data_IF_225220099840
#
_entry.id   IF_225220099840
#
_cell.length_a   1.000
_cell.length_b   1.000
_cell.length_c   1.000
_cell.angle_alpha   90.00
_cell.angle_beta   90.00
_cell.angle_gamma   90.00
#
_symmetry.space_group_name_H-M   'P 1'
#
loop_
_entity.id
_entity.type
_entity.pdbx_description
1 polymer ?
#
# COMPACT_ATOMS: atom_id res chain seq x y z
N UNK A 1 -15.12 -10.64 11.28
CA UNK A 1 -13.41 -9.91 11.41
C UNK A 1 -12.74 -10.16 13.14
N UNK A 2 -12.99 -11.07 13.34
CA UNK A 2 -12.63 -11.74 14.94
C UNK A 2 -11.45 -12.16 15.06
N UNK A 3 -10.25 -12.42 13.63
CA UNK A 3 -9.08 -12.63 14.12
C UNK A 3 -7.95 -12.16 14.43
N UNK A 4 -6.80 -12.46 15.44
CA UNK A 4 -6.08 -11.71 15.88
C UNK A 4 -5.40 -10.74 14.91
N UNK A 5 -4.95 -11.46 13.58
CA UNK A 5 -4.41 -10.38 12.58
C UNK A 5 -5.12 -9.93 11.58
N UNK A 6 -6.50 -9.32 12.05
CA UNK A 6 -7.29 -9.06 11.28
C UNK A 6 -7.11 -7.71 12.30
N UNK A 7 -6.77 -7.37 13.48
CA UNK A 7 -6.71 -6.40 14.18
C UNK A 7 -5.84 -4.92 14.07
N UNK A 8 -5.72 -3.92 13.77
CA UNK A 8 -5.17 -2.53 13.43
C UNK A 8 -3.34 -3.01 14.27
N UNK A 9 -3.79 -3.10 15.51
CA UNK A 9 -2.66 -3.69 15.96
C UNK A 9 -1.63 -4.43 15.79
N UNK A 10 -1.74 -5.34 14.69
CA UNK A 10 -1.26 -6.43 14.51
C UNK A 10 -0.43 -5.85 12.96
N UNK A 11 -1.37 -5.32 12.50
CA UNK A 11 -1.13 -4.34 11.29
C UNK A 11 0.18 -3.60 11.48
N UNK A 12 -0.06 -2.71 12.82
CA UNK A 12 1.06 -2.25 13.02
C UNK A 12 2.20 -2.48 13.57
N UNK A 13 2.25 -3.36 14.01
CA UNK A 13 3.09 -4.31 14.68
C UNK A 13 4.26 -4.96 13.72
N UNK A 14 3.46 -6.04 12.74
CA UNK A 14 3.97 -6.51 11.16
C UNK A 14 4.91 -5.55 10.19
N UNK A 15 4.13 -4.23 10.42
CA UNK A 15 4.49 -3.17 9.38
C UNK A 15 5.00 -2.17 9.51
N UNK A 16 5.57 -1.74 11.06
CA UNK A 16 6.18 -0.99 11.70
C UNK A 16 7.22 -1.48 12.75
N UNK A 17 6.30 -2.38 13.82
CA UNK A 17 7.33 -2.15 14.85
C UNK A 17 8.26 -3.83 15.18
N UNK A 18 7.99 -4.80 14.34
CA UNK A 18 8.56 -5.62 14.00
C UNK A 18 9.56 -5.87 13.00
N UNK A 19 9.44 -4.82 11.96
CA UNK A 19 10.47 -4.64 11.10
C UNK A 19 11.85 -3.67 11.84
N UNK A 20 11.41 -2.23 12.68
CA UNK A 20 12.35 -1.80 13.50
C UNK A 20 12.86 -2.62 14.76
N UNK A 21 12.48 -3.81 15.48
CA UNK A 21 12.90 -4.67 16.06
C UNK A 21 14.34 -5.66 15.38
N UNK A 22 13.78 -5.75 14.03
CA UNK A 22 14.82 -6.30 13.38
C UNK A 22 16.56 -5.30 13.06
N UNK A 23 16.00 -4.29 12.65
CA UNK A 23 16.99 -3.20 12.86
C UNK A 23 17.99 -2.97 14.68
N UNK A 24 17.50 -4.15 15.48
CA UNK A 24 18.35 -4.29 16.30
C UNK A 24 19.17 -5.65 16.86
N UNK A 25 18.75 -6.61 15.66
CA UNK A 25 19.65 -7.47 14.98
C UNK A 25 21.02 -7.21 14.22
N UNK A 26 22.02 -7.63 14.60
CA UNK A 26 23.28 -7.40 14.04
C UNK A 26 23.53 -8.07 12.70
N UNK A 27 23.00 -8.15 11.76
CA UNK A 27 22.84 -8.90 10.27
C UNK A 27 23.66 -7.91 9.24
N UNK A 28 23.46 -6.64 8.83
CA UNK A 28 24.47 -5.51 8.10
C UNK A 28 25.21 -4.88 8.97
N UNK A 29 26.37 -4.71 8.68
CA UNK A 29 27.29 -2.96 9.20
C UNK A 29 26.15 -1.70 9.03
N UNK A 30 25.81 -1.59 7.70
CA UNK A 30 24.89 -0.40 7.48
C UNK A 30 23.75 -0.35 8.06
N UNK A 31 22.94 -1.10 8.66
CA UNK A 31 21.55 -1.25 9.41
C UNK A 31 21.73 -1.92 11.35
N UNK A 32 22.49 -1.06 11.78
CA UNK A 32 22.09 -0.87 13.23
C UNK A 32 23.65 0.54 13.19
N UNK A 33 22.63 0.59 14.62
CA UNK A 33 23.33 1.93 15.41
C UNK A 33 22.45 3.72 14.94
N UNK A 34 21.04 3.03 15.21
CA UNK A 34 20.05 3.91 14.97
C UNK A 34 20.17 5.13 16.09
N UNK A 35 20.57 6.05 15.71
CA UNK A 35 20.85 7.32 17.26
C UNK A 35 19.49 7.30 18.30
N UNK A 36 20.17 8.00 19.37
CA UNK A 36 18.74 7.60 20.17
C UNK A 36 17.64 9.10 19.98
N UNK A 37 18.12 10.02 18.93
CA UNK A 37 17.11 10.68 19.34
C UNK A 37 15.87 10.08 17.68
N UNK A 38 16.36 9.23 17.12
CA UNK A 38 15.63 8.96 15.99
C UNK A 38 14.77 7.69 16.91
N UNK A 39 15.41 6.78 17.78
CA UNK A 39 14.63 5.87 18.63
C UNK A 39 13.83 6.48 19.26
N UNK A 40 13.58 7.50 19.81
CA UNK A 40 12.73 8.37 20.94
C UNK A 40 11.84 8.82 19.80
N UNK A 41 11.97 9.10 18.65
CA UNK A 41 10.66 9.32 17.75
C UNK A 41 9.67 7.79 17.43
N UNK A 42 11.05 7.37 17.37
CA UNK A 42 9.85 5.79 16.80
C UNK A 42 9.32 5.44 17.89
N UNK A 43 9.52 5.52 19.42
CA UNK A 43 9.27 4.97 20.59
C UNK A 43 7.42 5.94 20.85
N UNK A 44 7.77 7.58 20.40
CA UNK A 44 6.52 8.25 20.32
C UNK A 44 5.18 7.71 19.39
N UNK A 45 5.92 7.51 18.43
CA UNK A 45 5.13 7.05 16.90
C UNK A 45 4.27 5.52 17.39
N UNK A 46 5.11 4.66 18.03
CA UNK A 46 4.47 3.52 18.54
C UNK A 46 3.23 4.12 19.92
N UNK A 47 4.08 4.83 20.50
CA UNK A 47 2.77 5.33 21.77
C UNK A 47 1.96 5.86 21.13
N UNK A 48 1.70 6.85 20.26
CA UNK A 48 1.05 7.79 19.90
C UNK A 48 -0.18 6.99 18.83
N UNK A 49 0.26 5.63 18.35
CA UNK A 49 -0.89 4.84 17.79
C UNK A 49 -1.17 4.01 18.17
N UNK A 50 -0.98 3.51 19.54
CA UNK A 50 -1.65 2.81 20.73
C UNK A 50 -2.45 3.41 21.16
N UNK A 51 -1.84 4.97 21.77
CA UNK A 51 -3.07 5.76 22.07
C UNK A 51 -4.06 6.33 21.31
N UNK A 52 -3.93 6.29 20.31
CA UNK A 52 -5.00 6.37 18.84
C UNK A 52 -6.07 5.18 18.96
N UNK A 53 -5.68 4.02 18.81
CA UNK A 53 -6.43 2.96 19.30
C UNK A 53 -7.30 2.95 20.40
N UNK A 54 -6.65 3.37 21.83
CA UNK A 54 -7.47 3.05 22.61
C UNK A 54 -8.49 4.53 22.91
N UNK A 55 -8.10 5.80 22.22
CA UNK A 55 -8.81 6.87 21.90
C UNK A 55 -9.85 6.49 21.37
N UNK A 56 -9.71 5.42 20.02
CA UNK A 56 -10.92 5.25 19.35
C UNK A 56 -11.35 4.19 19.72
N UNK A 57 -11.17 3.53 21.13
CA UNK A 57 -12.11 2.50 21.28
C UNK A 57 -13.32 3.41 22.82
N UNK A 58 -12.71 3.67 23.27
CA UNK A 58 -13.31 5.14 24.55
C UNK A 58 -14.22 5.68 23.51
N UNK A 59 -14.20 6.57 22.66
CA UNK A 59 -15.32 6.90 21.95
C UNK A 59 -16.27 5.79 21.17
N UNK A 60 -16.19 5.40 20.90
CA UNK A 60 -17.33 4.02 20.67
C UNK A 60 -17.60 3.34 21.49
N UNK A 61 -16.92 3.14 23.23
CA UNK A 61 -17.76 2.36 23.92
C UNK A 61 -19.09 3.78 24.72
N UNK A 62 -18.25 5.16 24.37
CA UNK A 62 -19.32 6.27 24.67
C UNK A 62 -20.17 6.04 24.36
N UNK A 63 -20.21 6.27 22.76
CA UNK A 63 -21.14 6.23 21.71
C UNK A 63 -21.88 5.35 21.64
N UNK A 64 -21.62 3.79 22.40
CA UNK A 64 -22.56 2.90 22.07
C UNK A 64 -23.21 2.92 23.52
N UNK A 65 -22.77 3.48 24.26
CA UNK A 65 -23.78 3.76 25.50
C UNK A 65 -24.68 4.66 25.50
N UNK A 66 -24.74 5.65 24.59
CA UNK A 66 -25.75 6.61 24.42
C UNK A 66 -26.54 6.40 23.52
N UNK A 67 -26.15 5.45 22.57
CA UNK A 67 -26.74 5.12 21.00
C UNK A 67 -26.56 3.16 20.99
N UNK A 68 -27.81 2.80 21.40
CA UNK A 68 -27.92 0.58 20.86
C UNK A 68 -27.33 1.01 19.67
N UNK A 69 -26.29 0.46 19.49
CA UNK A 69 -25.79 0.19 17.60
C UNK A 69 -26.38 -1.27 17.96
N UNK A 70 -26.87 -1.75 16.89
CA UNK A 70 -27.29 -3.37 16.59
C UNK A 70 -26.50 -3.96 15.69
N UNK A 71 -25.99 -5.06 16.18
CA UNK A 71 -25.29 -5.54 15.47
C UNK A 71 -25.32 -6.53 14.28
N UNK A 72 -25.51 -5.65 13.03
CA UNK A 72 -26.08 -6.84 11.95
C UNK A 72 -25.61 -7.96 11.58
N UNK A 73 -26.16 -9.49 11.38
CA UNK A 73 -25.85 -10.08 10.54
C UNK A 73 -25.07 -9.92 9.40
N UNK A 74 -24.06 -11.34 9.63
CA UNK A 74 -23.08 -11.03 8.11
C UNK A 74 -23.46 -11.39 6.58
N UNK A 75 -24.81 -11.77 6.20
CA UNK A 75 -24.89 -11.91 5.28
C UNK A 75 -25.22 -11.76 3.81
N UNK A 76 -25.51 -10.33 4.59
CA UNK A 76 -26.72 -9.55 3.57
C UNK A 76 -25.77 -8.43 2.94
N UNK A 77 -25.03 -8.15 2.01
CA UNK A 77 -24.19 -6.74 1.61
C UNK A 77 -24.78 -7.50 -0.36
N UNK A 78 -25.19 -6.94 -0.58
CA UNK A 78 -25.66 -6.58 -1.91
C UNK A 78 -25.11 -5.47 -2.96
N UNK A 79 -24.66 -5.79 -4.56
CA UNK A 79 -24.68 -4.65 -5.12
C UNK A 79 -25.46 -4.21 -5.27
N UNK A 80 -26.14 -2.48 -5.64
CA UNK A 80 -27.20 -1.94 -6.00
C UNK A 80 -26.46 -0.97 -7.63
N UNK A 81 -27.43 -0.42 -8.46
CA UNK A 81 -27.11 0.52 -9.08
C UNK A 81 -26.22 -0.40 -10.41
N UNK A 82 -25.83 -1.51 -10.30
CA UNK A 82 -25.28 -2.52 -11.16
C UNK A 82 -24.88 -2.07 -12.86
N UNK A 83 -26.11 -1.43 -13.44
CA UNK A 83 -25.65 -1.23 -15.04
C UNK A 83 -24.78 0.18 -14.70
N UNK A 84 -24.75 0.99 -14.00
CA UNK A 84 -24.16 2.52 -13.74
C UNK A 84 -22.78 2.18 -12.85
N UNK A 85 -22.89 1.01 -12.10
CA UNK A 85 -21.59 0.84 -11.48
C UNK A 85 -20.11 0.36 -12.66
N UNK A 86 -20.94 -0.25 -13.27
CA UNK A 86 -20.57 -1.73 -14.63
C UNK A 86 -20.01 -0.75 -15.79
N UNK A 87 -20.75 0.06 -16.10
CA UNK A 87 -20.91 1.24 -17.36
C UNK A 87 -19.51 2.46 -16.80
N UNK A 88 -19.43 3.02 -15.79
CA UNK A 88 -18.05 3.78 -14.83
C UNK A 88 -17.23 3.16 -14.70
N UNK A 89 -17.52 1.87 -14.04
CA UNK A 89 -15.72 0.65 -14.04
C UNK A 89 -15.25 0.85 -15.60
N UNK A 90 -16.24 0.26 -16.37
CA UNK A 90 -15.09 0.04 -18.04
C UNK A 90 -15.11 1.03 -18.31
N UNK A 91 -15.48 2.31 -18.86
CA UNK A 91 -15.28 3.60 -19.09
C UNK A 91 -13.81 4.00 -18.72
N UNK A 92 -13.63 3.95 -17.49
CA UNK A 92 -12.43 4.55 -16.08
C UNK A 92 -11.11 3.16 -17.30
N UNK A 93 -11.83 1.83 -16.96
CA UNK A 93 -10.68 1.07 -17.27
C UNK A 93 -10.13 1.35 -18.88
N UNK A 94 -11.08 1.48 -19.74
CA UNK A 94 -10.45 1.80 -20.92
C UNK A 94 -9.95 3.59 -21.17
N UNK A 95 -10.23 4.54 -20.35
CA UNK A 95 -9.21 5.65 -20.07
C UNK A 95 -8.34 5.64 -19.75
N UNK A 96 -8.07 4.36 -18.16
CA UNK A 96 -6.84 4.26 -17.80
C UNK A 96 -5.51 3.50 -18.99
N UNK A 97 -6.36 2.73 -19.65
CA UNK A 97 -5.61 2.12 -20.51
C UNK A 97 -5.11 2.52 -22.22
N UNK A 98 -6.41 3.62 -22.51
CA UNK A 98 -5.78 4.72 -23.13
C UNK A 98 -4.43 5.57 -23.15
N UNK A 99 -4.84 5.71 -21.88
CA UNK A 99 -3.73 6.58 -21.13
C UNK A 99 -2.33 5.84 -21.20
N UNK A 100 -2.96 4.62 -21.01
CA UNK A 100 -1.42 3.96 -20.49
C UNK A 100 -0.67 3.38 -22.23
N UNK A 101 -1.59 3.24 -23.23
CA UNK A 101 -0.57 2.86 -24.19
C UNK A 101 -0.70 4.04 -24.76
N UNK A 102 -0.62 5.63 -24.88
CA UNK A 102 -0.26 6.97 -24.64
C UNK A 102 1.04 7.16 -24.13
N UNK A 103 1.02 6.57 -23.27
CA UNK A 103 2.45 6.37 -22.57
C UNK A 103 3.76 5.51 -23.24
N UNK A 104 2.87 3.86 -23.53
CA UNK A 104 3.77 3.43 -24.78
C UNK A 104 4.38 4.17 -25.72
N UNK A 105 3.36 4.82 -26.10
CA UNK A 105 3.45 5.32 -27.83
C UNK A 105 4.88 6.42 -27.14
N UNK A 106 4.81 7.02 -26.40
CA UNK A 106 5.43 8.28 -26.32
C UNK A 106 7.16 7.70 -26.18
N UNK A 107 7.34 6.72 -25.19
CA UNK A 107 8.14 5.70 -24.82
C UNK A 107 9.29 5.54 -26.23
N UNK A 108 8.43 4.95 -27.04
CA UNK A 108 8.76 4.27 -28.09
C UNK A 108 8.57 2.76 -28.18
N UNK A 109 8.12 2.32 -26.94
CA UNK A 109 8.00 0.83 -26.64
C UNK A 109 7.32 0.30 -25.32
N UNK A 110 7.36 -0.52 -25.19
CA UNK A 110 6.38 -1.40 -23.62
C UNK A 110 7.96 -1.50 -23.24
N UNK A 111 8.26 -1.11 -21.63
CA UNK A 111 9.17 -1.36 -20.97
C UNK A 111 9.34 -2.67 -20.77
N UNK A 112 8.30 -3.58 -20.22
CA UNK A 112 9.06 -4.99 -19.93
C UNK A 112 9.48 -5.77 -20.96
N UNK A 113 9.28 -5.58 -21.99
CA UNK A 113 9.66 -5.81 -23.46
C UNK A 113 11.31 -5.48 -23.76
N UNK A 114 11.68 -4.00 -23.07
CA UNK A 114 12.93 -2.88 -23.75
C UNK A 114 13.55 -3.68 -22.61
N UNK A 115 15.30 -3.83 -24.01
CA UNK A 115 16.29 -4.06 -23.56
C UNK A 115 17.03 -3.98 -22.22
N UNK A 116 16.21 -2.48 -22.00
CA UNK A 116 16.53 -1.44 -20.84
C UNK A 116 15.46 -1.08 -20.38
N UNK A 117 14.96 -2.40 -19.65
CA UNK A 117 13.85 -2.28 -18.70
C UNK A 117 13.41 -1.15 -17.63
N UNK A 118 14.85 -0.36 -16.74
CA UNK A 118 15.28 0.07 -16.20
C UNK A 118 15.21 1.63 -16.07
N UNK A 119 15.95 1.90 -17.22
CA UNK A 119 15.75 3.24 -17.96
C UNK A 119 14.50 3.90 -18.73
N UNK A 120 13.60 2.72 -18.92
CA UNK A 120 12.08 2.97 -19.48
C UNK A 120 11.45 3.20 -18.34
N UNK A 121 10.84 2.34 -17.81
CA UNK A 121 10.65 2.33 -16.53
C UNK A 121 10.90 3.60 -15.74
N UNK A 122 11.77 4.09 -15.80
CA UNK A 122 12.05 5.61 -14.98
C UNK A 122 11.15 7.01 -15.72
N UNK A 123 11.49 5.99 -16.78
CA UNK A 123 11.31 7.70 -17.94
C UNK A 123 9.75 7.26 -18.51
N UNK A 124 8.75 6.49 -17.42
CA UNK A 124 7.19 6.42 -17.98
C UNK A 124 6.59 7.39 -16.77
N UNK A 125 6.79 8.78 -17.16
CA UNK A 125 5.91 9.76 -16.82
C UNK A 125 6.10 10.93 -17.34
N UNK A 126 5.68 10.26 -18.49
CA UNK A 126 5.64 11.92 -19.77
C UNK A 126 4.67 12.75 -19.30
N UNK A 127 3.21 12.81 -18.18
CA UNK A 127 2.55 13.71 -17.48
C UNK A 127 2.24 12.64 -16.68
N UNK A 128 2.29 13.72 -15.61
CA UNK A 128 1.93 13.22 -14.14
C UNK A 128 0.21 12.71 -13.92
N UNK A 129 -0.77 13.97 -14.69
CA UNK A 129 -1.77 13.23 -14.81
C UNK A 129 -2.23 12.04 -15.58
N UNK A 130 -1.48 12.19 -16.59
CA UNK A 130 -1.80 11.40 -17.24
C UNK A 130 -0.89 9.62 -17.27
N UNK A 131 -0.37 9.38 -16.26
CA UNK A 131 0.41 8.54 -16.17
C UNK A 131 -0.54 7.87 -14.49
N UNK A 132 -0.82 8.70 -13.51
CA UNK A 132 -2.13 9.01 -12.70
C UNK A 132 -2.88 8.31 -13.10
N UNK A 133 -4.14 8.59 -14.06
CA UNK A 133 -5.16 7.84 -14.56
C UNK A 133 -4.68 6.49 -15.52
N UNK A 134 -3.24 6.56 -15.90
CA UNK A 134 -2.31 4.35 -16.37
C UNK A 134 -2.53 4.11 -15.07
N UNK A 135 -2.04 4.35 -14.29
CA UNK A 135 -1.62 3.27 -13.31
C UNK A 135 -3.06 3.76 -12.40
N UNK A 136 -3.95 4.15 -12.21
CA UNK A 136 -5.16 4.04 -11.70
C UNK A 136 -5.78 2.82 -12.29
N UNK A 137 -5.84 2.11 -13.66
CA UNK A 137 -6.04 0.90 -13.78
C UNK A 137 -6.03 -0.40 -12.91
N UNK A 138 -5.42 -0.20 -11.85
CA UNK A 138 -5.09 -1.01 -10.65
C UNK A 138 -6.26 -0.98 -9.52
N UNK A 139 -6.68 0.13 -9.33
CA UNK A 139 -7.54 0.56 -8.89
C UNK A 139 -9.21 0.12 -9.49
N UNK A 140 -9.47 0.07 -10.37
CA UNK A 140 -10.36 -0.33 -11.52
C UNK A 140 -10.33 -1.52 -11.65
N UNK A 141 -9.06 -2.11 -11.70
CA UNK A 141 -9.07 -3.64 -12.20
C UNK A 141 -9.57 -4.11 -10.67
N UNK A 142 -8.99 -3.99 -9.62
CA UNK A 142 -9.56 -4.40 -8.19
C UNK A 142 -11.33 -4.39 -7.86
N UNK A 143 -11.60 -2.91 -8.46
CA UNK A 143 -13.25 -3.08 -7.92
C UNK A 143 -13.95 -3.88 -9.29
N UNK A 144 -13.63 -3.86 -10.38
CA UNK A 144 -14.04 -5.32 -11.03
C UNK A 144 -14.08 -6.59 -10.38
N UNK A 145 -12.84 -6.92 -9.82
CA UNK A 145 -12.70 -8.13 -9.38
C UNK A 145 -13.64 -8.38 -8.17
N UNK A 146 -13.39 -7.49 -7.13
CA UNK A 146 -14.51 -7.19 -6.22
C UNK A 146 -16.00 -7.15 -6.68
N UNK A 147 -16.37 -6.64 -7.49
CA UNK A 147 -17.63 -6.55 -8.14
C UNK A 147 -18.13 -8.16 -9.12
N UNK A 148 -17.19 -8.89 -9.13
CA UNK A 148 -17.64 -10.06 -10.05
C UNK A 148 -17.66 -10.82 -8.46
N UNK A 149 -16.84 -10.55 -7.91
CA UNK A 149 -17.35 -11.71 -6.19
C UNK A 149 -18.76 -11.46 -5.82
N UNK A 150 -19.82 -10.50 -6.03
CA UNK A 150 -21.28 -10.54 -6.39
C UNK A 150 -22.11 -11.06 -7.46
N UNK A 151 -21.24 -11.40 -8.28
CA UNK A 151 -22.04 -11.68 -9.81
C UNK A 151 -22.22 -13.42 -9.57
N UNK A 152 -22.66 -13.46 -10.70
CA UNK A 152 -22.99 -14.87 -10.83
C UNK A 152 -23.16 -15.57 -12.42
N UNK A 153 -23.16 -16.63 -12.86
CA UNK A 153 -22.84 -17.24 -14.69
C UNK A 153 -21.78 -16.94 -14.84
N UNK A 154 -22.07 -16.40 -16.18
CA UNK A 154 -21.33 -16.10 -17.15
C UNK A 154 -20.43 -14.33 -17.66
N UNK A 155 -21.75 -13.58 -17.03
CA UNK A 155 -21.06 -12.13 -16.84
C UNK A 155 -20.06 -12.05 -15.26
N UNK A 156 -20.18 -12.56 -14.15
CA UNK A 156 -19.24 -13.08 -13.42
C UNK A 156 -17.35 -13.42 -13.78
N UNK A 157 -17.74 -14.28 -14.73
CA UNK A 157 -16.20 -14.50 -15.57
C UNK A 157 -15.73 -13.74 -16.71
N UNK A 158 -16.30 -12.68 -17.40
CA UNK A 158 -15.84 -11.90 -18.16
C UNK A 158 -15.73 -10.42 -17.28
N UNK A 159 -16.40 -10.09 -16.21
CA UNK A 159 -15.97 -9.19 -15.27
C UNK A 159 -15.13 -9.44 -14.53
N UNK A 160 -14.31 -10.58 -13.65
CA UNK A 160 -13.26 -11.14 -14.01
C UNK A 160 -12.19 -11.33 -14.97
N UNK A 161 -12.52 -11.59 -15.80
CA UNK A 161 -10.92 -11.73 -16.83
C UNK A 161 -10.72 -9.98 -17.07
N UNK A 162 -11.91 -9.16 -17.43
CA UNK A 162 -11.40 -7.91 -17.44
C UNK A 162 -10.88 -7.15 -16.40
N UNK A 163 -10.65 -7.53 -15.21
CA UNK A 163 -9.69 -7.35 -14.00
C UNK A 163 -8.71 -7.61 -13.46
N UNK A 164 -8.72 -8.97 -14.28
CA UNK A 164 -7.54 -9.27 -14.43
C UNK A 164 -6.77 -9.58 -15.54
N UNK A 165 -7.24 -8.69 -16.90
CA UNK A 165 -6.19 -8.16 -17.59
C UNK A 165 -5.92 -6.81 -17.75
N UNK A 166 -6.45 -5.74 -16.99
CA UNK A 166 -5.83 -4.86 -16.65
C UNK A 166 -4.55 -4.72 -15.44
N UNK A 167 -4.73 -6.18 -14.55
CA UNK A 167 -3.44 -6.35 -13.85
C UNK A 167 -2.15 -7.10 -15.15
N UNK A 168 -2.68 -7.62 -16.16
CA UNK A 168 -1.37 -7.70 -16.90
C UNK A 168 -1.20 -6.97 -17.73
N UNK A 169 -1.92 -5.92 -18.02
CA UNK A 169 -1.16 -4.26 -19.01
C UNK A 169 -0.67 -3.80 -17.91
N UNK A 170 -0.94 -3.38 -16.30
CA UNK A 170 -0.02 -2.94 -15.42
C UNK A 170 1.08 -3.64 -15.53
N UNK A 171 1.33 -4.75 -15.49
CA UNK A 171 2.45 -5.44 -15.66
C UNK A 171 3.70 -5.73 -16.59
N UNK A 172 2.87 -4.86 -17.66
CA UNK A 172 4.07 -4.00 -18.85
C UNK A 172 4.47 -2.85 -18.42
N UNK A 173 4.34 -2.53 -17.34
CA UNK A 173 4.96 -1.16 -17.49
C UNK A 173 6.25 -1.49 -16.42
N UNK A 174 6.71 -2.80 -16.64
CA UNK A 174 8.00 -2.87 -15.17
C UNK A 174 7.88 -2.90 -14.06
N UNK A 175 6.83 -1.65 -13.94
CA UNK A 175 6.39 -1.42 -12.12
C UNK A 175 5.79 -2.19 -11.49
N UNK A 176 6.60 -3.13 -10.45
CA UNK A 176 6.30 -3.83 -10.04
C UNK A 176 5.14 -3.50 -9.16
N UNK A 177 5.08 -2.65 -8.14
CA UNK A 177 4.29 -1.88 -7.20
C UNK A 177 3.11 -1.43 -7.80
N UNK A 178 2.87 -1.05 -8.56
CA UNK A 178 1.82 -0.40 -9.76
C UNK A 178 0.00 -1.63 -9.15
N UNK A 179 0.94 -3.32 -9.87
CA UNK A 179 -0.18 -3.93 -9.81
C UNK A 179 -0.06 -4.77 -8.72
N UNK A 180 0.90 -5.15 -7.86
CA UNK A 180 1.43 -6.08 -6.75
C UNK A 180 0.35 -5.02 -5.33
N UNK A 181 1.07 -4.22 -5.62
CA UNK A 181 -0.16 -3.50 -4.05
C UNK A 181 -1.81 -3.95 -4.08
N UNK A 182 -2.01 -3.38 -5.66
CA UNK A 182 -3.54 -4.07 -5.61
C UNK A 182 -3.80 -5.35 -5.69
N UNK A 183 -2.93 -5.92 -6.01
CA UNK A 183 -3.38 -7.82 -5.89
C UNK A 183 -3.40 -7.78 -4.49
N UNK A 184 -2.26 -7.17 -3.22
CA UNK A 184 -2.25 -7.59 -1.99
C UNK A 184 -3.63 -6.84 -1.52
N UNK A 185 -3.79 -5.85 -1.61
CA UNK A 185 -5.18 -5.22 -1.12
C UNK A 185 -6.34 -6.46 -1.53
N UNK A 186 -6.59 -6.99 -2.84
CA UNK A 186 -7.04 -7.84 -3.00
C UNK A 186 -7.39 -8.93 -2.10
N UNK A 187 -5.86 -9.75 -1.88
CA UNK A 187 -5.28 -10.66 -0.70
C UNK A 187 -6.05 -10.75 0.41
N UNK A 188 -5.70 -9.60 0.88
CA UNK A 188 -6.31 -8.92 2.44
C UNK A 188 -7.90 -9.19 2.37
N UNK A 189 -8.38 -8.44 1.50
CA UNK A 189 -9.84 -8.43 1.28
C UNK A 189 -10.41 -10.01 1.31
N UNK A 190 -10.01 -10.62 0.41
CA UNK A 190 -10.31 -12.18 0.51
C UNK A 190 -10.20 -12.53 1.80
N UNK A 191 -9.42 -12.91 2.56
CA UNK A 191 -8.48 -13.59 3.63
C UNK A 191 -9.57 -12.63 4.28
N UNK A 192 -10.29 -11.79 5.03
CA UNK A 192 -10.72 -10.81 5.75
C UNK A 192 -12.40 -10.85 5.34
N UNK A 193 -12.62 -11.74 4.17
CA UNK A 193 -13.96 -11.84 3.68
C UNK A 193 -14.33 -13.69 3.22
N UNK A 194 -13.90 -14.37 4.07
CA UNK A 194 -13.52 -15.78 4.07
C UNK A 194 -15.31 -16.62 3.20
N UNK A 195 -16.20 -15.92 3.52
CA UNK A 195 -17.44 -16.60 3.20
C UNK A 195 -17.40 -15.85 1.50
N UNK A 196 -16.47 -15.42 0.80
CA UNK A 196 -16.71 -14.96 -0.60
C UNK A 196 -15.45 -15.84 -1.10
N UNK A 197 -15.53 -17.12 -2.32
CA UNK A 197 -15.41 -17.91 -3.07
C UNK A 197 -13.99 -17.94 -3.77
N UNK A 198 -13.25 -16.88 -3.30
CA UNK A 198 -11.83 -16.73 -3.67
C UNK A 198 -11.08 -17.29 -2.68
N UNK A 199 -10.96 -19.27 -2.34
CA UNK A 199 -10.04 -19.69 -1.47
C UNK A 199 -9.18 -19.03 -1.52
N UNK A 200 -8.36 -19.07 -0.49
CA UNK A 200 -7.27 -18.77 0.52
C UNK A 200 -6.13 -19.32 -0.66
N UNK A 201 -6.27 -20.42 -1.42
CA UNK A 201 -5.52 -21.55 -2.28
C UNK A 201 -5.11 -20.56 -3.27
N UNK A 202 -6.16 -19.36 -3.84
CA UNK A 202 -5.64 -18.56 -4.95
C UNK A 202 -5.41 -17.56 -4.76
N UNK A 203 -5.20 -17.11 -3.22
CA UNK A 203 -4.21 -15.92 -2.69
C UNK A 203 -2.88 -16.38 -2.27
N UNK A 204 -2.58 -17.84 -1.96
CA UNK A 204 -1.11 -18.57 -1.99
C UNK A 204 -0.56 -18.18 -3.49
N UNK A 205 -1.21 -19.09 -4.38
CA UNK A 205 -1.03 -19.32 -5.31
C UNK A 205 -0.49 -18.14 -6.00
N UNK A 206 -1.29 -16.82 -6.12
CA UNK A 206 -0.31 -15.63 -5.85
C UNK A 206 0.15 -14.86 -5.53
N UNK A 207 0.65 -15.66 -4.29
CA UNK A 207 1.98 -15.20 -3.76
C UNK A 207 3.23 -15.82 -3.90
N UNK A 208 2.94 -17.57 -4.15
CA UNK A 208 3.49 -18.31 -5.08
C UNK A 208 4.52 -18.05 -6.51
N UNK A 209 3.35 -17.24 -7.46
CA UNK A 209 3.55 -16.48 -8.04
C UNK A 209 5.02 -15.34 -8.37
N UNK A 210 4.23 -14.11 -7.65
CA UNK A 210 4.94 -13.24 -6.87
C UNK A 210 7.14 -13.63 -6.87
N UNK A 211 6.64 -14.65 -5.65
CA UNK A 211 7.74 -15.24 -5.21
C UNK A 211 8.91 -15.52 -6.10
N UNK A 212 8.39 -16.42 -6.79
CA UNK A 212 9.47 -16.67 -8.22
C UNK A 212 9.66 -15.79 -9.22
N UNK A 213 8.71 -14.61 -9.43
CA UNK A 213 9.23 -13.46 -10.06
C UNK A 213 10.14 -13.01 -9.43
N UNK A 214 9.97 -12.68 -7.93
CA UNK A 214 11.60 -12.20 -7.43
C UNK A 214 12.70 -12.97 -7.56
N UNK A 215 12.37 -14.33 -7.55
CA UNK A 215 13.57 -15.43 -7.38
C UNK A 215 14.35 -15.40 -8.95
N UNK A 216 13.49 -14.84 -9.99
CA UNK A 216 14.02 -15.39 -11.69
C UNK A 216 14.78 -13.54 -11.60
N UNK A 217 14.59 -12.51 -10.87
CA UNK A 217 14.86 -11.36 -11.24
C UNK A 217 16.85 -11.43 -10.71
N UNK A 218 17.02 -12.42 -9.15
CA UNK A 218 17.61 -12.36 -8.35
C UNK A 218 18.70 -13.49 -8.87
N UNK A 219 17.78 -14.59 -9.85
CA UNK A 219 18.78 -15.46 -10.68
C UNK A 219 19.31 -15.07 -12.04
N UNK A 220 19.02 -14.02 -12.56
CA UNK A 220 19.32 -12.97 -13.54
C UNK A 220 20.41 -12.30 -12.62
N UNK A 221 20.64 -11.41 -12.00
CA UNK A 221 21.14 -10.64 -11.66
C UNK A 221 22.80 -11.35 -11.13
N UNK A 222 22.94 -12.58 -10.86
CA UNK A 222 23.89 -13.49 -10.66
C UNK A 222 24.45 -14.07 -11.86
N UNK A 223 23.52 -14.21 -12.94
CA UNK A 223 23.58 -14.83 -13.72
C UNK A 223 24.62 -14.27 -14.79
N UNK A 224 23.82 -12.84 -15.07
CA UNK A 224 25.12 -12.17 -15.67
C UNK A 224 26.21 -11.34 -15.56
N UNK A 225 26.99 -11.89 -13.65
CA UNK A 225 28.45 -11.27 -13.81
C UNK A 225 28.31 -10.10 -13.11
N UNK A 226 26.85 -9.70 -12.31
CA UNK A 226 27.37 -8.55 -11.44
C UNK A 226 27.95 -9.28 -9.94
N UNK A 227 28.81 -9.22 -9.74
CA UNK A 227 29.39 -9.66 -8.14
C UNK A 227 28.27 -9.15 -7.11
N UNK A 228 27.32 -9.34 -7.64
CA UNK A 228 26.28 -9.14 -6.68
C UNK A 228 26.19 -10.02 -4.50
N UNK A 229 27.24 -10.76 -5.03
CA UNK A 229 27.28 -11.71 -3.85
C UNK A 229 29.00 -10.92 -3.32
N UNK A 230 30.15 -10.77 -4.06
CA UNK A 230 31.05 -9.83 -3.17
C UNK A 230 30.42 -8.09 -2.45
N UNK A 231 29.36 -7.82 -3.22
CA UNK A 231 28.70 -6.54 -2.43
C UNK A 231 27.76 -6.79 -1.54
N UNK A 232 27.41 -8.08 -1.48
CA UNK A 232 26.32 -8.37 -0.10
C UNK A 232 27.45 -8.91 1.22
N UNK A 233 28.70 -9.63 0.63
CA UNK A 233 29.34 -10.07 1.89
C UNK A 233 30.46 -8.83 2.63
N UNK A 234 30.64 -7.82 1.47
CA UNK A 234 30.95 -6.39 2.40
C UNK A 234 29.99 -6.11 2.87
N UNK A 235 28.84 -6.16 3.17
CA UNK A 235 27.67 -5.50 4.04
C UNK A 235 27.11 -6.49 5.18
N UNK A 236 27.54 -7.63 4.84
CA UNK A 236 27.31 -8.53 5.97
C UNK A 236 27.96 -8.67 7.09
N UNK A 237 27.76 -8.59 8.37
CA UNK A 237 28.18 -9.48 9.65
C UNK A 237 28.47 -10.41 10.12
N UNK A 238 29.65 -11.11 9.94
CA UNK A 238 30.17 -12.21 10.45
C UNK A 238 30.30 -12.62 8.93
N UNK A 239 30.46 -14.57 8.97
CA UNK A 239 30.75 -15.17 7.66
C UNK A 239 29.83 -15.23 6.98
N UNK A 240 29.87 -15.33 5.42
CA UNK A 240 28.92 -15.98 4.53
C UNK A 240 28.20 -16.85 4.59
N UNK A 241 26.88 -16.88 4.12
CA UNK A 241 26.25 -18.55 4.32
C UNK A 241 24.78 -18.29 3.64
N UNK A 242 24.77 -19.30 2.86
CA UNK A 242 23.75 -19.95 2.05
C UNK A 242 22.32 -18.89 2.63
N UNK A 243 22.06 -19.26 3.91
CA UNK A 243 20.92 -18.88 4.76
C UNK A 243 20.94 -17.14 4.35
N UNK A 244 21.89 -16.45 4.66
CA UNK A 244 22.44 -15.27 4.89
C UNK A 244 21.94 -14.01 3.79
N UNK A 245 22.48 -14.77 2.69
CA UNK A 245 22.48 -14.35 1.48
C UNK A 245 20.64 -14.72 0.90
N UNK A 246 19.93 -15.54 1.44
CA UNK A 246 18.59 -15.57 0.67
C UNK A 246 17.46 -14.77 1.95
N UNK A 247 17.80 -14.39 2.91
CA UNK A 247 17.29 -13.54 3.94
C UNK A 247 17.84 -12.12 3.34
N UNK A 248 18.97 -11.56 3.20
CA UNK A 248 19.32 -10.46 2.52
C UNK A 248 18.29 -9.15 2.36
N UNK A 249 18.01 -10.07 1.01
CA UNK A 249 16.84 -8.53 0.55
C UNK A 249 15.79 -8.28 1.57
N UNK A 250 15.25 -9.62 1.95
CA UNK A 250 14.60 -9.05 2.91
C UNK A 250 14.61 -8.39 4.42
N UNK A 251 15.84 -9.17 4.76
CA UNK A 251 16.20 -7.78 5.79
C UNK A 251 16.32 -6.35 5.52
N UNK A 252 17.06 -6.43 4.18
CA UNK A 252 17.31 -5.02 4.02
C UNK A 252 16.32 -3.89 3.85
N UNK A 253 15.26 -4.78 2.87
CA UNK A 253 14.21 -4.39 2.48
C UNK A 253 13.32 -4.48 3.96
N UNK A 254 12.84 -4.72 4.88
CA UNK A 254 12.73 -4.35 6.19
C UNK A 254 12.85 -3.61 6.75
N UNK A 255 14.14 -3.36 7.10
CA UNK A 255 15.00 -2.32 8.01
C UNK A 255 15.89 -0.99 7.02
N UNK A 256 15.96 -0.94 5.76
CA UNK A 256 16.64 -0.06 5.03
C UNK A 256 15.74 1.44 5.37
N UNK A 257 14.40 1.40 5.62
CA UNK A 257 13.63 3.19 5.61
C UNK A 257 13.91 3.73 7.20
N UNK A 258 14.72 2.73 8.28
CA UNK A 258 15.05 3.61 9.55
C UNK A 258 16.22 4.07 9.71
N UNK A 259 17.11 3.45 8.59
CA UNK A 259 18.49 3.80 8.72
C UNK A 259 18.29 5.34 7.62
N UNK A 260 17.25 4.87 6.48
CA UNK A 260 16.93 6.41 6.13
C UNK A 260 16.17 7.75 6.36
N UNK A 261 15.44 7.14 7.61
CA UNK A 261 14.77 8.22 8.38
C UNK A 261 15.68 8.79 9.65
N UNK A 262 16.89 7.77 9.96
CA UNK A 262 18.18 8.68 11.02
C UNK A 262 18.50 9.51 10.36
N UNK A 263 19.21 9.14 9.02
CA UNK A 263 19.84 10.10 8.33
C UNK A 263 19.10 11.45 8.22
N UNK A 264 17.89 11.36 8.20
CA UNK A 264 16.97 12.46 8.25
C UNK A 264 16.79 12.95 9.26
N UNK A 265 16.76 12.40 10.56
CA UNK A 265 17.43 13.31 11.71
C UNK A 265 18.30 13.63 11.76
N UNK A 266 19.11 13.28 11.17
CA UNK A 266 20.66 14.08 11.88
C UNK A 266 20.89 14.74 10.58
N UNK A 267 20.40 15.32 9.72
CA UNK A 267 20.49 16.08 8.72
C UNK A 267 20.05 17.55 9.42
N UNK A 268 19.01 17.20 10.24
CA UNK A 268 18.54 18.63 10.90
C UNK A 268 17.14 19.25 9.53
N UNK A 269 16.23 20.09 10.22
CA UNK A 269 14.91 20.52 9.70
C UNK A 269 15.31 22.01 9.25
N UNK A 270 16.51 22.64 9.25
CA UNK A 270 16.30 24.47 8.67
C UNK A 270 16.03 24.30 7.01
N UNK A 271 14.87 25.20 6.71
CA UNK A 271 14.71 25.17 5.69
C UNK A 271 13.63 23.81 4.60
N UNK A 272 13.45 23.00 5.52
CA UNK A 272 12.69 21.83 5.04
C UNK A 272 11.27 21.60 6.10
N UNK A 273 11.17 22.87 6.55
CA UNK A 273 9.83 22.89 7.52
C UNK A 273 8.44 23.10 6.36
N UNK A 274 7.24 23.02 6.90
CA UNK A 274 6.04 23.74 6.72
C UNK A 274 4.87 22.84 5.66
N UNK A 275 5.21 21.59 5.56
CA UNK A 275 4.40 20.55 4.75
C UNK A 275 4.88 19.99 3.69
N UNK A 276 6.12 20.73 3.19
CA UNK A 276 6.49 20.41 1.41
C UNK A 276 6.84 19.16 1.47
N UNK A 277 7.38 18.33 2.27
CA UNK A 277 7.78 17.31 2.52
C UNK A 277 7.13 15.61 2.48
N UNK A 278 5.79 16.48 3.32
CA UNK A 278 4.54 15.68 3.57
C UNK A 278 3.32 15.24 2.38
N UNK A 279 3.52 16.81 1.88
CA UNK A 279 2.24 17.28 0.73
C UNK A 279 3.34 17.37 -1.02
N UNK A 280 4.39 17.06 -0.49
CA UNK A 280 5.01 17.07 -2.33
C UNK A 280 4.23 16.93 -3.23
N UNK A 281 3.72 15.49 -2.92
CA UNK A 281 3.08 14.77 -4.25
C UNK A 281 1.25 15.77 -4.54
N UNK A 282 1.14 16.57 -3.66
CA UNK A 282 -0.14 17.43 -4.64
C UNK A 282 0.82 18.62 -4.74
N UNK A 283 2.00 19.30 -4.08
CA UNK A 283 2.31 20.34 -4.83
C UNK A 283 3.51 20.30 -6.68
N UNK A 284 3.34 18.69 -6.65
CA UNK A 284 4.40 18.56 -7.95
C UNK A 284 2.98 18.35 -8.95
N UNK A 285 1.88 18.25 -8.78
CA UNK A 285 0.63 18.32 -9.79
C UNK A 285 0.77 19.81 -10.05
N UNK A 286 0.68 20.74 -8.76
CA UNK A 286 0.39 22.35 -9.53
C UNK A 286 1.35 22.79 -10.73
N UNK A 287 0.70 23.84 -11.58
CA UNK A 287 1.62 23.53 -12.52
C UNK A 287 2.76 24.90 -12.76
N UNK A 288 3.97 24.40 -12.82
CA UNK A 288 5.17 25.41 -12.84
C UNK A 288 6.28 24.54 -13.11
N UNK A 289 7.82 24.58 -12.84
CA UNK A 289 8.92 24.38 -12.80
C UNK A 289 8.80 23.74 -10.65
N UNK A 290 8.15 22.32 -10.83
CA UNK A 290 8.75 21.66 -9.38
C UNK A 290 9.99 20.84 -9.22
N UNK A 291 10.59 21.47 -8.41
CA UNK A 291 11.77 20.41 -8.31
C UNK A 291 11.32 19.13 -7.89
N UNK A 292 11.97 17.80 -8.76
CA UNK A 292 11.70 16.47 -8.04
C UNK A 292 11.88 15.82 -6.76
N UNK A 293 10.89 15.21 -6.39
CA UNK A 293 11.20 14.83 -5.14
C UNK A 293 12.61 13.52 -4.87
N UNK A 294 13.20 13.03 -6.01
CA UNK A 294 14.26 12.39 -5.66
C UNK A 294 15.40 13.64 -5.96
N UNK A 295 15.61 14.61 -6.60
CA UNK A 295 16.33 15.60 -6.54
C UNK A 295 16.35 16.33 -5.33
N UNK A 296 14.90 16.40 -4.89
CA UNK A 296 15.29 17.23 -3.31
C UNK A 296 15.46 16.88 -2.61
N UNK A 297 15.01 15.51 -2.27
CA UNK A 297 15.48 14.68 -1.24
C UNK A 297 16.89 14.39 -1.22
N UNK A 298 17.68 13.73 -2.06
CA UNK A 298 18.96 13.75 -2.65
C UNK A 298 20.03 14.76 -2.76
N UNK A 299 19.22 16.25 -3.02
CA UNK A 299 20.01 16.90 -2.30
C UNK A 299 20.19 17.66 -0.89
N UNK A 300 19.23 16.94 -0.21
CA UNK A 300 19.32 17.21 1.29
C UNK A 300 20.35 16.24 2.10
N UNK A 301 20.00 14.59 1.44
CA UNK A 301 21.21 13.79 1.77
C UNK A 301 22.41 13.79 1.35
N UNK A 302 22.24 14.94 0.34
CA UNK A 302 24.26 14.91 -0.03
C UNK A 302 24.34 13.24 -1.00
N UNK A 303 23.28 12.37 -1.27
CA UNK A 303 23.65 11.75 -2.34
C UNK A 303 23.35 11.79 -3.51
N UNK A 304 24.23 11.24 -4.43
CA UNK A 304 24.54 11.38 -5.80
C UNK A 304 23.72 10.08 -6.03
N UNK A 305 22.84 9.53 -5.58
CA UNK A 305 22.30 8.38 -6.13
C UNK A 305 20.61 8.39 -7.26
N UNK A 306 20.58 7.80 -8.48
CA UNK A 306 19.23 8.13 -9.19
C UNK A 306 18.21 7.30 -8.72
N UNK A 307 18.19 6.22 -7.72
CA UNK A 307 17.15 5.99 -6.92
C UNK A 307 16.64 6.33 -5.68
N UNK A 308 15.02 6.73 -5.82
CA UNK A 308 14.86 7.23 -4.50
C UNK A 308 14.53 6.48 -3.39
N UNK A 309 15.70 6.51 -2.41
CA UNK A 309 15.90 5.82 -1.32
C UNK A 309 14.18 6.12 -0.33
N UNK A 310 13.49 5.13 0.26
CA UNK A 310 12.29 5.49 0.88
C UNK A 310 12.72 5.38 2.36
N UNK A 311 11.96 6.36 3.15
CA UNK A 311 11.92 6.29 4.37
C UNK A 311 11.17 6.03 5.14
N UNK A 312 10.67 5.82 6.12
CA UNK A 312 9.70 5.29 7.12
C UNK A 312 8.49 6.59 6.96
N UNK A 313 6.97 6.21 7.21
CA UNK A 313 6.35 7.31 7.02
C UNK A 313 6.19 8.01 8.27
N UNK A 314 7.05 7.59 9.27
CA UNK A 314 7.21 9.05 10.51
C UNK A 314 8.43 10.22 10.02
N UNK A 315 9.35 9.69 8.81
CA UNK A 315 10.64 10.69 8.51
C UNK A 315 9.47 12.20 7.86
N UNK A 316 8.20 11.46 6.90
CA UNK A 316 7.41 12.36 6.53
C UNK A 316 7.08 13.34 7.43
N UNK A 317 6.45 13.23 8.47
CA UNK A 317 5.79 13.95 9.42
C UNK A 317 6.45 14.64 10.50
N UNK A 318 7.93 14.02 10.36
CA UNK A 318 8.58 14.72 11.24
C UNK A 318 9.72 15.79 10.60
N UNK A 319 9.52 15.48 9.33
CA UNK A 319 10.58 16.65 8.71
C UNK A 319 9.72 17.89 8.35
N UNK A 320 8.34 17.70 8.59
CA UNK A 320 7.86 18.58 8.67
C UNK A 320 7.54 19.73 9.83
N UNK A 321 7.06 18.58 10.80
CA UNK A 321 5.97 18.91 11.81
C UNK A 321 7.10 18.63 13.17
N UNK A 322 8.33 17.89 12.71
CA UNK A 322 9.28 17.50 14.22
C UNK A 322 8.24 16.35 14.59
N UNK A 323 8.66 16.18 16.03
CA UNK A 323 8.54 14.91 16.75
C UNK A 323 7.07 14.64 17.20
N UNK A 324 6.09 16.76 17.27
CA UNK A 324 4.69 16.43 17.61
C UNK A 324 3.90 16.43 16.42
N UNK A 325 4.79 16.20 14.75
CA UNK A 325 4.06 15.41 13.46
C UNK A 325 4.00 14.13 13.69
N UNK A 326 5.61 13.65 14.04
CA UNK A 326 4.91 11.99 14.38
C UNK A 326 4.09 11.46 15.25
N UNK A 327 3.93 12.07 16.04
CA UNK A 327 3.15 11.77 17.36
C UNK A 327 1.21 11.56 16.66
N UNK A 328 1.18 12.82 16.36
CA UNK A 328 -0.06 13.35 15.43
C UNK A 328 -0.40 12.55 14.23
N UNK A 329 0.33 12.22 13.17
CA UNK A 329 0.66 11.21 12.37
C UNK A 329 0.16 10.00 12.71
N UNK A 330 0.81 9.06 13.42
CA UNK A 330 0.75 7.86 14.09
C UNK A 330 -0.47 7.58 15.00
N UNK A 331 -0.87 8.81 15.27
CA UNK A 331 -2.57 9.10 16.72
C UNK A 331 -3.59 8.93 15.20
N UNK A 332 -3.22 9.81 14.86
CA UNK A 332 -4.40 9.52 13.34
C UNK A 332 -4.55 8.48 12.08
N UNK A 333 -3.32 7.95 11.96
CA UNK A 333 -3.46 6.76 11.21
C UNK A 333 -4.20 5.51 11.69
N UNK A 334 -4.02 5.59 13.08
CA UNK A 334 -4.86 4.49 14.32
C UNK A 334 -6.30 4.92 14.52
N UNK A 335 -6.54 6.39 14.66
CA UNK A 335 -7.92 6.58 14.92
C UNK A 335 -8.67 6.11 13.21
N UNK A 336 -8.11 6.54 12.09
CA UNK A 336 -8.23 6.21 11.18
C UNK A 336 -8.54 4.32 10.93
N UNK A 337 -7.48 3.51 11.01
CA UNK A 337 -7.44 2.74 10.73
C UNK A 337 -8.73 1.40 11.95
N UNK A 338 -8.82 2.21 13.33
CA UNK A 338 -9.30 1.57 14.28
C UNK A 338 -10.75 2.23 13.66
N UNK A 339 -11.06 2.92 13.51
CA UNK A 339 -12.83 3.50 13.08
C UNK A 339 -13.76 2.27 12.04
N UNK A 340 -12.73 2.57 10.68
CA UNK A 340 -13.00 1.63 9.85
C UNK A 340 -13.01 -0.01 10.10
N UNK A 341 -11.84 -0.43 11.16
CA UNK A 341 -11.80 -1.81 11.36
C UNK A 341 -13.13 -2.25 12.04
N UNK A 342 -13.54 -1.44 13.42
CA UNK A 342 -15.19 -1.64 14.18
C UNK A 342 -16.03 -1.21 12.99
N UNK A 343 -16.12 -0.45 11.57
CA UNK A 343 -17.33 -0.50 11.04
C UNK A 343 -17.48 -1.36 10.05
N UNK A 344 -16.37 -2.46 9.68
CA UNK A 344 -16.02 -3.09 9.29
C UNK A 344 -16.41 -4.66 9.58
N UNK A 345 -16.43 -4.73 10.94
CA UNK A 345 -16.78 -5.64 11.86
C UNK A 345 -18.25 -5.88 12.24
N UNK A 346 -18.89 -4.96 12.40
CA UNK A 346 -20.06 -4.38 12.05
C UNK A 346 -21.11 -4.58 10.54
N UNK A 347 -19.79 -3.89 9.91
CA UNK A 347 -20.58 -3.92 8.43
C UNK A 347 -20.09 -4.00 7.53
N UNK A 348 -19.60 -5.27 6.58
CA UNK A 348 -19.05 -6.10 5.98
C UNK A 348 -18.45 -5.58 3.93
N UNK A 349 -18.90 -4.26 4.67
CA UNK A 349 -19.06 -3.51 3.30
C UNK A 349 -17.76 -2.80 3.59
N UNK A 350 -17.43 -2.05 4.36
CA UNK A 350 -16.90 -1.75 4.79
C UNK A 350 -14.92 -2.22 4.68
N UNK A 351 -15.48 -3.77 4.77
CA UNK A 351 -14.03 -4.59 4.71
C UNK A 351 -13.03 -4.19 3.59
N UNK A 352 -13.36 -4.04 2.25
CA UNK A 352 -12.49 -3.48 1.33
C UNK A 352 -11.80 -2.18 1.37
N UNK A 353 -12.27 -0.67 1.92
CA UNK A 353 -11.80 0.37 2.21
C UNK A 353 -10.99 -0.36 3.72
N UNK A 354 -11.43 -1.26 4.33
CA UNK A 354 -10.09 -1.48 5.31
C UNK A 354 -9.20 -2.29 4.98
N UNK A 355 -8.78 -2.99 4.16
CA UNK A 355 -7.87 -3.86 3.72
C UNK A 355 -7.56 -2.99 3.18
N UNK A 356 -7.60 -1.72 2.54
CA UNK A 356 -6.67 -1.20 1.87
C UNK A 356 -6.14 -0.22 3.07
N UNK A 357 -6.87 0.26 3.91
CA UNK A 357 -5.55 1.36 4.80
C UNK A 357 -4.83 0.26 5.59
N UNK A 358 -5.40 -1.13 5.66
CA UNK A 358 -4.90 -2.48 6.66
C UNK A 358 -3.45 -2.73 5.46
N UNK A 359 -3.33 -2.80 4.15
CA UNK A 359 -2.47 -2.85 3.42
C UNK A 359 -1.40 -1.56 3.77
N UNK A 360 -1.61 -0.54 3.71
CA UNK A 360 -1.61 0.84 3.45
C UNK A 360 -0.36 1.17 4.64
N UNK A 361 -0.70 0.61 6.09
CA UNK A 361 -0.28 -0.05 7.40
C UNK A 361 0.60 -0.88 7.20
N UNK A 362 0.62 -1.88 6.31
CA UNK A 362 1.50 -3.04 6.59
C UNK A 362 2.56 -2.40 5.90
N UNK A 363 2.55 -1.64 4.98
CA UNK A 363 4.14 -1.43 3.87
C UNK A 363 3.82 0.24 4.10
N UNK A 364 3.73 0.77 5.31
CA UNK A 364 4.02 2.38 5.32
C UNK A 364 5.34 2.54 5.51
N UNK A 365 5.92 1.73 5.99
CA UNK A 365 7.48 2.17 5.70
C UNK A 365 7.92 1.89 4.50
N UNK A 366 7.37 1.37 3.43
CA UNK A 366 7.79 1.19 2.31
C UNK A 366 7.46 2.19 0.72
N UNK A 367 6.50 3.07 1.57
CA UNK A 367 5.45 3.53 0.83
C UNK A 367 6.63 5.10 -0.16
N UNK A 368 6.85 5.42 -0.98
CA UNK A 368 6.84 6.54 -2.17
C UNK A 368 6.13 7.67 -1.96
N UNK A 369 6.08 9.37 -1.97
CA UNK A 369 5.20 9.85 -1.35
C UNK A 369 4.44 10.24 -2.66
N UNK A 370 4.60 9.64 -3.73
CA UNK A 370 3.62 9.54 -4.47
C UNK A 370 2.51 8.25 -4.49
N UNK A 371 3.26 7.18 -3.95
CA UNK A 371 2.16 6.49 -3.34
C UNK A 371 1.52 6.75 -2.17
N UNK A 372 1.66 7.80 -1.74
CA UNK A 372 0.87 8.34 -0.75
C UNK A 372 -0.64 8.78 -1.51
N UNK A 373 -0.25 9.83 -2.15
CA UNK A 373 -1.09 10.29 -3.12
C UNK A 373 -2.00 9.32 -3.96
N UNK A 374 -1.70 8.51 -4.58
CA UNK A 374 -2.93 7.40 -4.93
C UNK A 374 -3.12 6.50 -4.00
N UNK A 375 -2.86 6.77 -2.90
CA UNK A 375 -3.42 6.14 -1.61
C UNK A 375 -4.31 6.96 -0.89
N UNK A 376 -4.44 7.96 -1.30
CA UNK A 376 -6.05 8.40 -0.83
C UNK A 376 -6.83 8.91 -2.27
N UNK A 377 -6.27 9.31 -3.12
CA UNK A 377 -7.12 8.57 -4.40
C UNK A 377 -8.16 7.30 -4.58
N UNK A 378 -7.24 6.34 -4.12
CA UNK A 378 -7.61 4.82 -4.11
C UNK A 378 -9.03 4.56 -2.82
N UNK A 379 -8.58 5.32 -1.63
CA UNK A 379 -9.19 5.22 -0.50
C UNK A 379 -10.38 5.89 -0.56
N UNK A 380 -10.05 6.73 -1.45
CA UNK A 380 -11.77 7.80 -1.50
C UNK A 380 -12.47 7.00 -2.45
N UNK A 381 -11.84 6.51 -3.82
CA UNK A 381 -12.92 5.41 -4.72
C UNK A 381 -13.23 4.62 -4.25
N UNK A 382 -12.53 3.53 -3.46
CA UNK A 382 -13.11 2.72 -2.63
C UNK A 382 -13.96 2.85 -1.46
N UNK A 383 -14.04 4.28 -0.72
CA UNK A 383 -15.11 4.77 0.32
C UNK A 383 -16.32 4.96 -0.36
N UNK A 384 -15.95 5.47 -1.84
CA UNK A 384 -17.32 5.75 -2.71
C UNK A 384 -17.76 4.69 -3.10
N UNK A 385 -17.28 3.47 -3.47
CA UNK A 385 -17.57 2.27 -3.92
C UNK A 385 -18.61 1.44 -3.20
N UNK A 386 -17.70 1.60 -1.84
CA UNK A 386 -18.67 1.16 -0.18
C UNK A 386 -19.62 1.63 0.17
N UNK A 387 -20.12 3.08 0.03
CA UNK A 387 -20.91 3.78 0.36
C UNK A 387 -22.19 3.65 -0.43
N UNK A 388 -21.81 3.83 -1.95
CA UNK A 388 -22.41 4.30 -2.85
C UNK A 388 -23.40 3.01 -3.78
N UNK A 389 -22.44 2.02 -4.32
CA UNK A 389 -22.71 0.44 -4.78
C UNK A 389 -22.93 -0.77 -3.79
N UNK A 390 -22.86 -0.19 -2.76
CA UNK A 390 -22.68 -1.59 -1.46
C UNK A 390 -23.97 -0.85 -0.74
N UNK A 391 -24.59 -1.99 -0.56
CA UNK A 391 -25.94 -1.70 0.43
C UNK A 391 -26.41 -3.01 1.27
N UNK A 392 -26.67 -2.96 2.56
CA UNK A 392 -27.42 -3.91 3.12
C UNK A 392 -28.62 -4.20 2.75
N UNK A 393 -28.86 -5.77 2.19
CA UNK A 393 -29.85 -6.78 2.22
C UNK A 393 -30.58 -6.45 3.45
N UNK A 394 -31.97 -5.36 3.25
CA UNK A 394 -32.74 -6.01 4.58
C UNK A 394 -33.40 -7.50 4.92
N UNK A 395 -33.64 -8.29 5.74
CA UNK A 395 -34.13 -9.21 5.22
C UNK A 395 -35.46 -9.37 4.79
N UNK A 396 -35.98 -9.60 4.05
CA UNK A 396 -37.46 -9.69 3.57
C UNK A 396 -38.41 -9.58 5.04
N UNK A 397 -39.19 -8.70 5.52
CA UNK A 397 -39.78 -8.79 7.02
C UNK A 397 -41.40 -9.48 6.62
N UNK A 398 -41.12 -10.19 5.18
CA UNK A 398 -42.43 -10.59 4.49
C UNK A 398 -42.21 -11.97 4.78
N UNK A 399 -41.01 -13.06 5.28
CA UNK A 399 -41.08 -14.20 5.76
C UNK A 399 -40.90 -14.26 6.91
N UNK A 400 -41.08 -13.33 7.92
CA UNK A 400 -42.30 -13.25 9.46
C UNK A 400 -43.60 -13.27 9.21
N UNK A 401 -44.21 -13.14 7.97
CA UNK A 401 -45.83 -12.68 8.31
C UNK A 401 -46.80 -14.28 8.04
N UNK A 402 -46.01 -15.22 7.65
CA UNK A 402 -46.15 -16.74 7.28
C UNK A 402 -45.67 -17.15 8.30
N UNK A 403 -46.35 -17.36 9.78
CA UNK A 403 -46.10 -18.42 10.72
C UNK A 403 -47.03 -18.23 11.72
#
# INVERSE_FOLDING_TARGET
MNYFYSRPGFAFFMGFVFPYLLTKIEFVYTVGNISEKTESLILIAVLAFFVGLVSCYLLWLLKNCFFRTKSVPVSQVRLVHRPILLWGLFSWFFLACACLFYEFYLLGGIPILSKDVESLRFSMQVNGYVHLLAISLGIVSSLLIVTASFDQGLVRIQVFLVGLFGFFLLSLTGNRSDFMLMLAILCIFFVLNRDRMISLKWTIAGCVFISAFVLMKFYREIAFGVDYMGMIDEQLIGEPSAIKYAVYPLYLTLTYGFMVFDWLVEAGLDGLEGGRYTFYAFYSLLPGHQMDFGTYKNQMLGIDFYAELTSTFVSNFYVDFGAFGVFLGSFSLAVLLGAVYRKAKMDRRFTLLYSILYLYTLIFFYVYIYVYFISFVAIGAFAFYCVFFLRRSVPDEASYAEN
#
